data_IF_573425754120
#
_entry.id   IF_573425754120
#
_cell.length_a   1.000
_cell.length_b   1.000
_cell.length_c   1.000
_cell.angle_alpha   90.00
_cell.angle_beta   90.00
_cell.angle_gamma   90.00
#
_symmetry.space_group_name_H-M   'P 1'
#
loop_
_entity.id
_entity.type
_entity.pdbx_description
1 polymer ?
#
# COMPACT_ATOMS: atom_id res chain seq x y z
N UNK A 1 -11.49 -5.18 -8.88
CA UNK A 1 -12.60 -3.60 -8.47
C UNK A 1 -11.92 -3.28 -6.96
N UNK A 2 -12.00 -2.40 -6.48
CA UNK A 2 -11.38 -1.89 -5.44
C UNK A 2 -12.29 -2.55 -4.33
N UNK A 3 -13.61 -3.00 -4.00
CA UNK A 3 -13.84 -3.69 -3.03
C UNK A 3 -13.02 -5.08 -2.80
N UNK A 4 -12.39 -5.39 -3.84
CA UNK A 4 -11.59 -6.85 -3.22
C UNK A 4 -10.50 -6.64 -2.96
N UNK A 5 -9.79 -5.63 -3.09
CA UNK A 5 -8.61 -5.28 -2.15
C UNK A 5 -8.49 -3.80 -1.30
N UNK A 6 -9.96 -3.63 -0.64
CA UNK A 6 -9.95 -3.19 0.40
C UNK A 6 -9.67 -3.87 1.98
N UNK A 7 -8.80 -2.98 2.96
CA UNK A 7 -8.38 -4.13 4.12
C UNK A 7 -7.52 -5.29 3.92
N UNK A 8 -7.61 -5.39 2.57
CA UNK A 8 -6.28 -6.37 2.50
C UNK A 8 -5.07 -5.93 2.33
N UNK A 9 -4.36 -7.38 2.65
CA UNK A 9 -2.74 -7.00 2.29
C UNK A 9 -1.57 -6.88 0.97
N UNK A 10 -1.55 -6.21 0.70
CA UNK A 10 -0.34 -5.92 -0.76
C UNK A 10 1.29 -5.78 -0.60
N UNK A 11 2.11 -6.58 -1.54
CA UNK A 11 3.02 -6.59 -1.13
C UNK A 11 3.63 -5.33 -1.97
N UNK A 12 4.59 -4.39 -1.47
CA UNK A 12 5.35 -2.92 -1.84
C UNK A 12 6.01 -3.95 -3.02
N UNK A 13 5.71 -3.23 -4.15
CA UNK A 13 6.92 -3.21 -5.54
C UNK A 13 7.69 -2.37 -5.71
N UNK A 14 7.35 -0.51 -5.21
CA UNK A 14 8.12 0.28 -5.18
C UNK A 14 7.76 0.73 -4.11
N UNK A 15 9.11 1.37 -3.63
CA UNK A 15 8.68 2.27 -1.86
C UNK A 15 7.82 3.27 -2.03
N UNK A 16 7.01 3.39 -1.23
CA UNK A 16 5.80 4.30 -1.04
C UNK A 16 6.52 5.44 -0.15
N UNK A 17 6.38 6.75 -1.37
CA UNK A 17 7.09 8.07 -1.06
C UNK A 17 6.11 8.87 -1.07
N UNK A 18 5.44 9.46 -0.39
CA UNK A 18 4.66 10.86 -0.72
C UNK A 18 5.23 11.90 -1.46
N UNK A 19 6.23 11.88 -0.62
CA UNK A 19 7.20 13.19 -0.84
C UNK A 19 7.64 12.86 -2.47
N UNK A 20 8.33 11.94 -2.75
CA UNK A 20 8.75 12.12 -4.20
C UNK A 20 7.81 11.49 -5.50
N UNK A 21 6.52 11.01 -4.71
CA UNK A 21 5.42 10.71 -5.83
C UNK A 21 5.53 9.02 -6.01
N UNK A 22 6.16 8.59 -5.19
CA UNK A 22 6.30 7.05 -6.12
C UNK A 22 5.77 6.16 -5.36
N UNK A 23 5.59 4.59 -5.60
CA UNK A 23 5.06 3.90 -4.58
C UNK A 23 4.31 2.81 -5.86
N UNK A 24 4.45 1.45 -5.65
CA UNK A 24 3.20 0.56 -5.87
C UNK A 24 3.05 -0.51 -5.26
N UNK A 25 2.01 -1.24 -5.06
CA UNK A 25 1.84 -2.27 -4.59
C UNK A 25 1.60 -3.22 -5.49
N UNK A 26 1.24 -5.06 -5.40
CA UNK A 26 0.74 -6.23 -5.94
C UNK A 26 -0.06 -6.21 -4.90
N UNK A 27 -1.16 -6.87 -5.56
CA UNK A 27 -2.54 -7.51 -5.04
C UNK A 27 -3.30 -8.39 -6.10
N UNK A 28 -4.05 -9.13 -6.10
CA UNK A 28 -5.27 -10.00 -6.79
C UNK A 28 -4.84 -9.34 -8.00
N UNK A 29 -3.72 -10.16 -8.32
CA UNK A 29 -2.95 -10.27 -9.96
C UNK A 29 -2.25 -9.54 -10.11
N UNK A 30 -2.32 -8.01 -9.96
CA UNK A 30 -1.77 -6.47 -10.89
C UNK A 30 -1.00 -6.02 -9.95
N UNK A 31 -0.59 -4.85 -10.08
CA UNK A 31 0.60 -3.68 -9.89
C UNK A 31 -0.56 -2.50 -9.87
N UNK A 32 -0.57 -1.70 -8.53
CA UNK A 32 -1.26 -0.48 -8.35
C UNK A 32 -0.57 0.51 -8.06
N UNK A 33 -0.35 2.04 -8.69
CA UNK A 33 -0.07 2.92 -7.88
C UNK A 33 -0.58 3.13 -6.44
N UNK A 34 0.56 3.44 -5.29
CA UNK A 34 0.37 3.42 -4.47
C UNK A 34 0.25 4.57 -3.79
N UNK A 35 0.32 5.19 -2.65
CA UNK A 35 0.54 6.49 -1.28
C UNK A 35 0.35 6.36 -0.40
N UNK A 36 0.81 6.66 0.60
CA UNK A 36 0.83 6.32 1.84
C UNK A 36 -0.21 7.40 2.56
N UNK A 37 -1.10 6.63 3.55
CA UNK A 37 -2.53 7.18 3.79
C UNK A 37 -2.05 7.87 5.45
N UNK A 38 -1.02 7.03 6.57
CA UNK A 38 -0.22 8.11 7.21
C UNK A 38 1.09 9.03 7.14
N UNK A 39 1.48 8.99 5.67
CA UNK A 39 2.67 10.07 5.76
C UNK A 39 4.11 9.17 5.58
N UNK A 40 3.78 8.03 5.98
CA UNK A 40 5.02 6.96 6.24
C UNK A 40 5.30 6.51 5.08
N UNK A 41 6.72 6.74 4.99
CA UNK A 41 7.26 5.55 3.98
C UNK A 41 7.45 3.87 4.35
N UNK A 42 7.15 3.33 3.08
CA UNK A 42 6.60 1.40 3.15
C UNK A 42 7.95 1.22 2.01
N UNK A 43 8.92 0.58 2.22
CA UNK A 43 9.74 0.14 1.49
C UNK A 43 9.07 -0.95 0.98
N UNK A 44 9.76 -0.86 -0.21
CA UNK A 44 9.77 -2.31 -1.08
C UNK A 44 10.37 -3.69 -0.73
N UNK A 45 9.33 -4.40 -0.72
CA UNK A 45 9.25 -5.81 -0.09
C UNK A 45 8.32 -6.08 1.34
N UNK A 46 7.83 -4.46 1.40
CA UNK A 46 7.41 -4.97 2.63
C UNK A 46 5.81 -4.82 2.74
N UNK A 47 4.74 -5.38 3.58
CA UNK A 47 3.55 -5.76 3.09
C UNK A 47 2.66 -4.20 3.72
N UNK A 48 1.76 -3.99 2.90
CA UNK A 48 1.07 -2.82 3.52
C UNK A 48 -0.58 -3.17 3.44
N UNK A 49 -1.29 -2.38 4.20
CA UNK A 49 -2.98 -2.50 4.30
C UNK A 49 -3.15 -1.88 3.47
N UNK A 50 -4.75 -1.89 2.37
CA UNK A 50 -5.14 -1.15 1.80
C UNK A 50 -6.32 -0.44 2.65
N UNK A 51 -6.41 0.78 3.09
CA UNK A 51 -7.34 1.30 3.17
C UNK A 51 -8.22 2.11 2.81
N UNK A 52 -7.82 2.52 1.88
CA UNK A 52 -9.08 3.31 0.76
C UNK A 52 -8.23 3.32 -0.79
N UNK A 53 -9.56 4.00 -1.48
CA UNK A 53 -8.88 3.95 -3.21
C UNK A 53 -9.57 5.11 -3.32
N UNK A 54 -8.65 5.93 -4.01
CA UNK A 54 -8.81 6.98 -5.23
C UNK A 54 -8.72 6.75 -6.19
N UNK A 55 -9.74 7.32 -7.20
CA UNK A 55 -9.41 6.69 -8.51
C UNK A 55 -8.60 5.75 -8.89
N UNK A 56 -7.09 5.63 -9.33
CA UNK A 56 -6.32 4.47 -9.26
C UNK A 56 -5.83 4.31 -8.41
N UNK A 57 -5.39 5.15 -7.54
CA UNK A 57 -4.42 4.93 -6.14
C UNK A 57 -4.86 4.17 -5.70
N UNK A 58 -4.16 3.55 -4.79
CA UNK A 58 -4.46 2.65 -3.61
C UNK A 58 -3.80 3.84 -2.70
N UNK A 59 -4.28 3.82 -1.24
CA UNK A 59 -3.90 4.49 -0.23
C UNK A 59 -3.46 3.17 1.01
N UNK A 60 -2.04 2.97 1.35
CA UNK A 60 -1.98 1.68 2.12
C UNK A 60 -1.32 2.76 2.99
N UNK A 61 -1.41 1.82 4.34
CA UNK A 61 -0.47 1.49 5.37
C UNK A 61 0.41 0.52 5.65
N UNK A 62 1.39 1.12 7.29
CA UNK A 62 2.00 -0.39 6.46
C UNK A 62 1.52 -1.61 7.93
N UNK A 63 1.42 -2.46 7.07
CA UNK A 63 1.35 -3.78 7.53
C UNK A 63 2.15 -4.24 8.88
N UNK A 64 1.51 -4.45 10.20
CA UNK A 64 2.12 -4.71 11.32
C UNK A 64 1.97 -5.55 12.08
N UNK A 65 3.03 -6.65 12.11
CA UNK A 65 2.94 -7.43 13.26
C UNK A 65 1.86 -7.51 14.19
N UNK A 66 0.97 -8.27 14.79
CA UNK A 66 0.60 -8.32 16.05
C UNK A 66 1.14 -8.07 17.23
N UNK A 67 2.67 -9.01 17.24
CA UNK A 67 3.56 -8.59 18.07
C UNK A 67 4.14 -7.44 18.32
N UNK A 68 4.10 -6.36 17.15
CA UNK A 68 5.09 -5.15 17.27
C UNK A 68 4.62 -3.95 18.22
N UNK A 69 5.47 -3.41 18.87
CA UNK A 69 4.54 -2.22 19.69
C UNK A 69 5.39 -0.53 18.86
#
# INVERSE_FOLDING_TARGET
NADRVLHHEAKVTETVDNENATGAVYIDGKTWTARSDSGEIIEKGKMAKIVRMEGVKLYVRPARNPDEK
#
